data_IF_797653506305
#
_entry.id   IF_797653506305
#
_cell.length_a   1.000
_cell.length_b   1.000
_cell.length_c   1.000
_cell.angle_alpha   90.00
_cell.angle_beta   90.00
_cell.angle_gamma   90.00
#
_symmetry.space_group_name_H-M   'P 1'
#
loop_
_entity.id
_entity.type
_entity.pdbx_description
1 polymer ?
#
# COMPACT_ATOMS: atom_id res chain seq x y z
N UNK A 1 11.56 -15.05 -8.60
CA UNK A 1 12.78 -14.57 -10.00
C UNK A 1 14.27 -14.80 -9.27
N UNK A 2 15.10 -15.67 -9.97
CA UNK A 2 16.57 -15.59 -9.35
C UNK A 2 17.56 -14.25 -10.77
N UNK A 3 18.49 -13.90 -9.44
CA UNK A 3 19.29 -12.90 -10.57
C UNK A 3 20.83 -12.92 -10.14
N UNK A 4 22.11 -12.96 -10.76
CA UNK A 4 22.94 -12.97 -11.08
C UNK A 4 23.81 -11.88 -11.70
N UNK A 5 24.74 -11.55 -10.59
CA UNK A 5 26.13 -10.35 -11.27
C UNK A 5 27.11 -11.19 -11.52
N UNK A 6 28.11 -10.84 -12.66
CA UNK A 6 29.36 -11.90 -12.56
C UNK A 6 30.53 -10.98 -11.99
N UNK A 7 30.70 -11.25 -10.75
CA UNK A 7 32.10 -10.65 -10.00
C UNK A 7 31.64 -10.43 -8.37
N UNK A 8 29.83 -10.57 -8.24
CA UNK A 8 29.04 -10.12 -7.36
C UNK A 8 28.32 -10.86 -6.74
N UNK A 9 27.30 -11.32 -7.19
CA UNK A 9 26.17 -12.54 -6.70
C UNK A 9 25.86 -13.34 -7.61
N UNK A 10 25.28 -14.98 -7.43
CA UNK A 10 25.22 -15.95 -7.74
C UNK A 10 23.69 -16.46 -7.66
N UNK A 11 22.76 -16.55 -8.63
CA UNK A 11 21.52 -16.93 -8.20
C UNK A 11 20.49 -16.25 -7.10
N UNK A 12 20.77 -15.30 -6.75
CA UNK A 12 20.10 -14.77 -5.43
C UNK A 12 18.55 -14.30 -6.41
N UNK A 13 17.65 -15.38 -5.19
CA UNK A 13 16.58 -15.17 -4.68
C UNK A 13 16.05 -13.68 -5.15
N UNK A 14 15.68 -12.98 -5.83
CA UNK A 14 15.17 -11.82 -5.70
C UNK A 14 13.68 -11.20 -5.42
N UNK A 15 12.79 -11.96 -5.68
CA UNK A 15 11.20 -11.91 -5.09
C UNK A 15 11.03 -13.41 -5.31
N UNK A 16 9.70 -13.89 -4.53
CA UNK A 16 8.93 -14.81 -5.50
C UNK A 16 7.15 -14.51 -4.98
N UNK A 17 6.41 -15.22 -5.10
CA UNK A 17 5.12 -15.30 -5.41
C UNK A 17 4.17 -16.40 -6.21
N UNK A 18 2.77 -16.22 -5.43
CA UNK A 18 1.81 -17.13 -6.46
C UNK A 18 0.79 -16.37 -6.91
N UNK A 19 -0.24 -16.83 -7.87
CA UNK A 19 -1.12 -15.85 -8.55
C UNK A 19 -2.37 -17.17 -8.49
N UNK A 20 -3.67 -17.06 -8.36
CA UNK A 20 -4.56 -17.93 -8.57
C UNK A 20 -4.68 -18.08 -9.90
N UNK A 21 -5.30 -18.80 -10.72
CA UNK A 21 -5.73 -19.40 -12.01
C UNK A 21 -6.21 -18.43 -12.56
N UNK A 22 -7.38 -17.67 -12.09
CA UNK A 22 -7.94 -16.67 -12.93
C UNK A 22 -7.12 -15.41 -12.64
N UNK A 23 -5.87 -15.15 -12.23
CA UNK A 23 -5.21 -14.46 -12.20
C UNK A 23 -5.74 -13.05 -11.28
N UNK A 24 -7.15 -13.45 -10.15
CA UNK A 24 -7.90 -12.24 -9.67
C UNK A 24 -6.81 -11.70 -8.15
N UNK A 25 -6.19 -12.52 -7.88
CA UNK A 25 -5.45 -12.59 -6.64
C UNK A 25 -4.05 -13.32 -6.41
N UNK A 26 -3.00 -13.03 -5.47
CA UNK A 26 -1.83 -12.91 -5.38
C UNK A 26 -1.38 -12.36 -4.45
N UNK A 27 0.07 -12.70 -4.28
CA UNK A 27 1.48 -12.10 -3.47
C UNK A 27 2.55 -11.92 -4.17
N UNK A 28 3.42 -11.33 -3.62
CA UNK A 28 4.69 -11.18 -3.94
C UNK A 28 5.52 -11.05 -2.52
N UNK A 29 6.79 -12.14 -2.37
CA UNK A 29 7.49 -11.41 -1.68
C UNK A 29 8.67 -10.73 -2.07
N UNK A 30 9.33 -10.08 -1.59
CA UNK A 30 10.66 -9.35 -1.97
C UNK A 30 11.56 -9.82 -1.11
N UNK A 31 12.88 -10.17 -1.64
CA UNK A 31 13.86 -10.29 -0.61
C UNK A 31 14.83 -9.10 -1.01
N UNK A 32 15.69 -8.60 0.25
CA UNK A 32 16.33 -7.58 0.67
C UNK A 32 17.52 -6.91 -0.26
N UNK A 33 18.64 -7.82 -0.29
CA UNK A 33 19.47 -7.83 -1.36
C UNK A 33 20.13 -8.89 -0.86
N UNK A 34 21.53 -9.32 -2.01
CA UNK A 34 22.51 -10.56 -2.18
C UNK A 34 22.97 -10.87 -0.78
N UNK A 35 23.22 -9.62 -0.05
CA UNK A 35 24.06 -9.66 0.94
C UNK A 35 23.25 -9.99 2.29
N UNK A 36 22.21 -9.52 1.96
CA UNK A 36 21.11 -9.85 2.77
C UNK A 36 20.01 -10.65 2.77
N UNK A 37 19.71 -11.81 2.71
CA UNK A 37 18.64 -12.31 1.32
C UNK A 37 17.67 -12.84 2.45
N UNK A 38 17.09 -11.48 3.50
CA UNK A 38 15.57 -11.79 4.43
C UNK A 38 14.61 -11.29 3.37
N UNK A 39 13.39 -12.00 3.76
CA UNK A 39 11.97 -11.47 3.57
C UNK A 39 11.68 -9.43 3.95
N UNK A 40 11.73 -8.85 2.91
CA UNK A 40 11.75 -7.32 3.07
C UNK A 40 10.25 -6.73 3.10
N UNK A 41 9.35 -7.61 2.51
CA UNK A 41 8.00 -6.83 1.68
C UNK A 41 7.14 -7.48 1.07
N UNK A 42 6.48 -7.97 1.78
CA UNK A 42 4.82 -8.87 1.43
C UNK A 42 4.42 -7.59 0.55
N UNK A 43 3.54 -8.22 -0.83
CA UNK A 43 3.26 -7.17 -1.79
C UNK A 43 2.19 -8.23 -2.25
N UNK A 44 0.61 -8.01 -1.34
CA UNK A 44 -0.91 -8.72 -1.88
C UNK A 44 -1.41 -7.98 -2.75
N UNK A 45 -2.00 -8.37 -3.66
CA UNK A 45 -2.76 -7.56 -4.75
C UNK A 45 -3.57 -8.61 -5.26
N UNK A 46 -4.68 -7.95 -5.73
CA UNK A 46 -6.50 -8.39 -6.05
C UNK A 46 -6.82 -7.33 -6.91
N UNK A 47 -7.66 -7.90 -7.64
CA UNK A 47 -8.54 -7.43 -8.95
C UNK A 47 -9.54 -8.00 -8.97
N UNK A 48 -11.11 -7.25 -9.31
CA UNK A 48 -12.13 -7.61 -9.80
C UNK A 48 -12.54 -6.98 -11.13
N UNK A 49 -12.11 -7.74 -12.18
CA UNK A 49 -11.95 -7.33 -13.32
C UNK A 49 -14.27 -7.31 -13.55
N UNK A 50 -14.96 -8.08 -13.38
CA UNK A 50 -16.25 -7.18 -13.43
C UNK A 50 -16.56 -6.40 -13.08
N UNK A 51 -16.20 -6.20 -11.92
CA UNK A 51 -16.43 -4.62 -11.55
C UNK A 51 -15.40 -3.58 -11.55
N UNK A 52 -14.40 -3.67 -12.44
CA UNK A 52 -12.88 -3.20 -12.79
C UNK A 52 -12.31 -2.68 -11.52
N UNK A 53 -12.35 -3.74 -10.15
CA UNK A 53 -11.57 -2.32 -8.81
C UNK A 53 -10.32 -3.31 -8.44
N UNK A 54 -9.74 -2.71 -7.88
CA UNK A 54 -8.87 -3.34 -7.33
C UNK A 54 -7.64 -3.03 -6.38
N UNK A 55 -6.91 -3.39 -5.49
CA UNK A 55 -6.31 -2.95 -4.09
C UNK A 55 -4.28 -3.98 -4.76
N UNK A 56 -4.23 -3.17 -3.70
CA UNK A 56 -2.58 -3.66 -3.81
C UNK A 56 -1.83 -2.97 -2.17
N UNK A 57 -2.16 -4.20 -1.83
CA UNK A 57 -1.31 -3.79 -0.16
C UNK A 57 0.44 -4.15 0.00
N UNK A 58 1.07 -3.17 0.59
CA UNK A 58 2.37 -3.34 1.09
C UNK A 58 2.71 -3.69 2.37
N UNK A 59 3.01 -4.65 3.25
CA UNK A 59 4.06 -5.09 4.26
C UNK A 59 4.92 -5.13 4.62
N UNK A 60 5.74 -4.26 5.43
CA UNK A 60 6.80 -5.12 5.97
C UNK A 60 7.01 -5.86 7.10
N UNK A 61 7.57 -6.74 6.40
CA UNK A 61 7.98 -8.15 7.35
C UNK A 61 9.43 -8.67 7.65
N UNK A 62 9.83 -7.58 7.71
CA UNK A 62 11.34 -7.76 8.31
C UNK A 62 10.89 -8.28 9.22
N UNK A 63 11.98 -9.39 9.89
CA UNK A 63 12.01 -10.00 11.52
C UNK A 63 12.04 -9.07 12.35
N UNK A 64 12.21 -8.82 13.40
CA UNK A 64 12.07 -7.49 14.67
C UNK A 64 12.65 -6.37 14.56
N UNK A 65 11.90 -5.64 12.95
CA UNK A 65 12.00 -4.24 12.77
C UNK A 65 11.17 -3.95 13.55
N UNK A 66 10.93 -2.46 13.66
CA UNK A 66 9.55 -1.92 14.74
C UNK A 66 8.61 -1.49 13.35
N UNK A 67 8.35 -1.25 12.17
CA UNK A 67 7.59 -1.52 11.46
C UNK A 67 7.24 -2.57 10.72
N UNK A 68 7.61 -3.60 11.02
CA UNK A 68 6.77 -5.32 11.27
C UNK A 68 5.72 -4.89 11.00
N UNK A 69 4.97 -5.36 9.84
CA UNK A 69 3.50 -5.40 10.11
C UNK A 69 2.84 -3.66 9.76
N UNK A 70 3.38 -2.64 9.75
CA UNK A 70 3.31 -1.62 8.73
C UNK A 70 3.39 -2.02 7.45
N UNK A 71 1.90 -0.59 6.79
CA UNK A 71 1.41 -1.01 5.91
C UNK A 71 0.93 0.09 4.70
N UNK A 72 0.95 0.23 3.44
CA UNK A 72 0.67 1.13 2.46
C UNK A 72 -0.51 0.26 2.09
N UNK A 73 -1.64 0.48 2.11
CA UNK A 73 -2.88 -0.42 1.06
C UNK A 73 -3.69 0.22 0.81
N UNK A 74 -3.34 0.36 -0.76
CA UNK A 74 -4.24 1.25 -2.17
C UNK A 74 -4.92 0.65 -2.76
N UNK A 75 -6.74 1.10 -2.74
CA UNK A 75 -7.78 0.51 -3.40
C UNK A 75 -8.23 1.43 -4.02
N UNK A 76 -8.70 0.88 -5.56
CA UNK A 76 -9.60 1.90 -6.59
C UNK A 76 -11.05 1.09 -6.42
N UNK A 77 -12.57 1.50 -5.90
CA UNK A 77 -13.43 0.89 -5.72
C UNK A 77 -14.42 1.75 -6.58
N UNK A 78 -14.22 2.55 -7.68
CA UNK A 78 -15.43 2.97 -8.37
C UNK A 78 -16.11 3.57 -7.74
N UNK A 79 -16.28 3.96 -6.10
CA UNK A 79 -16.82 5.26 -5.16
C UNK A 79 -17.17 6.25 -5.84
N UNK A 80 -18.24 6.24 -5.49
CA UNK A 80 -19.07 8.20 -5.44
C UNK A 80 -19.13 8.75 -4.00
N UNK A 81 -18.71 9.59 -3.50
CA UNK A 81 -17.48 10.88 -4.22
C UNK A 81 -15.85 10.30 -3.81
N UNK A 82 -15.54 9.11 -3.81
CA UNK A 82 -14.37 8.74 -4.13
C UNK A 82 -14.62 7.66 -4.15
N UNK A 83 -13.27 7.81 -4.91
CA UNK A 83 -13.14 6.09 -6.70
C UNK A 83 -11.28 5.72 -5.76
N UNK A 84 -10.38 5.77 -5.30
CA UNK A 84 -9.26 6.01 -4.44
C UNK A 84 -9.45 5.74 -3.31
N UNK A 85 -8.99 4.89 -2.58
CA UNK A 85 -8.16 4.78 -1.17
C UNK A 85 -7.17 4.07 -0.55
N UNK A 86 -6.47 5.06 0.06
CA UNK A 86 -5.28 4.83 0.89
C UNK A 86 -5.57 4.50 2.38
N UNK A 87 -5.22 3.24 2.97
CA UNK A 87 -5.19 2.79 4.16
C UNK A 87 -3.43 2.66 4.99
N UNK A 88 -3.17 3.56 5.24
CA UNK A 88 -1.61 3.45 5.87
C UNK A 88 -1.85 2.97 7.47
N UNK A 89 -0.55 2.22 7.65
CA UNK A 89 -0.46 2.07 9.12
C UNK A 89 1.28 1.97 9.13
N UNK A 90 1.43 3.17 10.21
CA UNK A 90 2.88 3.31 10.40
C UNK A 90 3.05 2.68 11.85
N UNK A 91 4.09 1.59 11.70
CA UNK A 91 3.20 0.60 12.96
C UNK A 91 4.36 1.43 14.27
N UNK A 92 5.60 1.67 13.86
CA UNK A 92 6.48 2.46 15.07
C UNK A 92 5.73 3.31 15.63
N UNK A 93 5.72 4.18 15.10
CA UNK A 93 4.36 5.11 15.68
C UNK A 93 3.12 5.01 16.13
N UNK A 94 2.41 3.62 15.75
CA UNK A 94 1.48 3.50 15.96
C UNK A 94 0.37 4.42 15.50
N UNK A 95 0.50 4.65 14.26
CA UNK A 95 -0.04 6.19 13.91
C UNK A 95 -0.55 5.10 12.10
N UNK A 96 -2.40 5.66 12.16
CA UNK A 96 -3.20 5.64 10.95
C UNK A 96 -3.00 6.30 10.56
N UNK A 97 -3.72 6.67 9.04
CA UNK A 97 -3.67 7.71 8.13
C UNK A 97 -4.71 7.23 7.21
N UNK A 98 -5.67 7.24 6.89
CA UNK A 98 -7.06 7.06 6.00
C UNK A 98 -6.76 8.23 5.31
N UNK A 99 -6.70 7.81 3.78
CA UNK A 99 -7.10 8.54 2.78
C UNK A 99 -8.45 8.41 1.79
N UNK A 100 -9.09 9.09 1.46
CA UNK A 100 -9.95 9.29 0.52
C UNK A 100 -10.05 10.32 -0.15
N UNK A 101 -10.15 9.67 -2.10
CA UNK A 101 -9.70 11.27 -3.19
C UNK A 101 -10.74 10.48 -4.43
N UNK A 102 -11.05 11.14 -5.12
CA UNK A 102 -11.91 11.52 -6.32
C UNK A 102 -10.33 11.60 -7.23
N UNK A 103 -10.07 10.51 -8.16
CA UNK A 103 -9.24 10.91 -9.28
C UNK A 103 -9.58 11.23 -10.45
N UNK A 104 -10.75 11.89 -10.61
CA UNK A 104 -11.94 12.47 -11.74
C UNK A 104 -11.58 14.24 -10.70
N UNK A 105 -12.29 14.28 -10.12
CA UNK A 105 -12.48 15.64 -9.41
C UNK A 105 -11.34 16.35 -9.22
N UNK A 106 -10.24 15.21 -8.12
CA UNK A 106 -9.46 16.08 -7.07
C UNK A 106 -9.81 16.01 -5.66
N UNK A 107 -11.33 16.17 -5.56
CA UNK A 107 -11.60 16.14 -4.05
C UNK A 107 -10.90 14.94 -2.93
N UNK A 108 -10.99 15.64 -1.96
CA UNK A 108 -10.99 14.06 -0.90
C UNK A 108 -10.79 14.86 0.36
N UNK A 109 -10.32 13.70 1.34
CA UNK A 109 -10.54 13.85 2.88
C UNK A 109 -9.34 12.97 3.66
N UNK A 110 -8.77 13.12 5.07
CA UNK A 110 -7.70 12.32 5.11
C UNK A 110 -8.23 12.70 6.44
N UNK A 111 -7.64 11.63 7.37
CA UNK A 111 -8.08 11.08 8.70
C UNK A 111 -6.72 10.81 9.42
N UNK A 112 -6.12 11.16 10.49
CA UNK A 112 -5.06 10.64 11.04
C UNK A 112 -4.68 11.39 12.79
N UNK A 113 -5.10 10.34 13.57
CA UNK A 113 -5.71 11.37 14.98
C UNK A 113 -4.11 12.05 15.47
N UNK A 114 -3.04 11.38 15.05
CA UNK A 114 -1.61 11.68 16.05
C UNK A 114 -0.94 13.15 14.77
N UNK A 115 -1.67 13.37 13.62
CA UNK A 115 -1.12 14.03 13.13
C UNK A 115 -2.46 15.64 13.32
N UNK A 116 -3.50 15.51 13.31
CA UNK A 116 -4.30 16.44 13.44
C UNK A 116 -4.94 16.39 15.34
N UNK A 117 -4.69 15.50 15.97
CA UNK A 117 -5.11 15.48 17.00
C UNK A 117 -6.63 14.94 17.13
N UNK A 118 -6.99 15.19 16.29
CA UNK A 118 -8.77 14.37 16.59
C UNK A 118 -8.91 13.52 14.89
N UNK A 119 -10.46 13.00 15.60
CA UNK A 119 -10.43 11.57 14.99
C UNK A 119 -11.58 11.99 13.57
N UNK A 120 -12.07 13.54 13.54
CA UNK A 120 -12.23 13.87 11.90
C UNK A 120 -11.43 13.85 10.45
N UNK A 121 -12.30 13.88 9.63
CA UNK A 121 -11.80 14.16 8.69
C UNK A 121 -11.54 15.53 8.03
N UNK A 122 -10.15 15.67 7.38
CA UNK A 122 -9.76 17.07 6.99
C UNK A 122 -9.97 17.28 5.42
N UNK A 123 -10.90 17.82 5.17
CA UNK A 123 -10.84 17.66 3.65
C UNK A 123 -10.43 18.74 2.70
N UNK A 124 -10.09 18.74 1.36
CA UNK A 124 -9.66 19.69 0.02
C UNK A 124 -10.80 19.08 -1.13
N UNK A 125 -10.55 20.41 -1.50
CA UNK A 125 -11.28 20.57 -2.71
C UNK A 125 -10.82 20.10 -3.98
N UNK A 126 -11.83 20.65 -5.44
CA UNK A 126 -10.65 19.94 -6.56
C UNK A 126 -9.36 21.00 -6.85
N UNK A 127 -9.76 22.24 -6.27
CA UNK A 127 -8.14 22.97 -5.92
C UNK A 127 -6.87 22.80 -5.24
N UNK A 128 -7.44 21.65 -4.68
CA UNK A 128 -6.67 21.17 -3.52
C UNK A 128 -6.39 21.81 -2.44
N UNK A 129 -7.71 23.07 -1.94
CA UNK A 129 -7.69 23.97 -1.09
C UNK A 129 -8.35 23.07 0.08
N UNK A 130 -7.91 23.69 1.02
CA UNK A 130 -8.41 23.10 3.04
C UNK A 130 -10.13 23.47 2.68
N UNK A 131 -10.78 22.45 3.20
CA UNK A 131 -12.22 23.16 2.89
C UNK A 131 -12.98 23.11 4.63
N UNK A 132 -13.87 23.12 4.90
CA UNK A 132 -14.63 22.59 6.08
C UNK A 132 -15.44 21.34 5.23
N UNK A 133 -15.42 19.64 5.53
CA UNK A 133 -16.06 18.85 5.36
C UNK A 133 -17.35 19.03 4.97
N UNK A 134 -18.06 18.17 4.30
CA UNK A 134 -19.08 18.22 3.31
C UNK A 134 -19.92 17.71 4.33
#
# INVERSE_FOLDING_TARGET
MKISKEGEYEDFLWYYGECDLPATEGFWILKKSPADPIDLLQIDWSRNISAGTHAIKYTNIVPDDPENGGYIDTQYTKGVPYDHIWDLYNKGEDNHTYIEWSSTTGEGRVKDFNHFGDDDWHCWDSDRMNITCP
#
